data_IF_200153010642
#
_entry.id   IF_200153010642
#
_cell.length_a   1.000
_cell.length_b   1.000
_cell.length_c   1.000
_cell.angle_alpha   90.00
_cell.angle_beta   90.00
_cell.angle_gamma   90.00
#
_symmetry.space_group_name_H-M   'P 1'
#
loop_
_entity.id
_entity.type
_entity.pdbx_description
1 polymer ?
#
# COMPACT_ATOMS: atom_id res chain seq x y z
N UNK A 1 13.25 -3.07 -10.58
CA UNK A 1 12.26 -3.59 -10.36
C UNK A 1 11.72 -4.51 -10.13
N UNK A 2 12.38 -5.79 -9.57
CA UNK A 2 12.19 -6.68 -8.73
C UNK A 2 11.83 -6.30 -7.48
N UNK A 3 12.13 -5.50 -6.56
CA UNK A 3 11.74 -5.34 -5.29
C UNK A 3 10.64 -4.37 -5.28
N UNK A 4 10.65 -3.48 -6.43
CA UNK A 4 9.19 -2.95 -6.48
C UNK A 4 8.14 -3.96 -7.04
N UNK A 5 8.44 -4.57 -7.85
CA UNK A 5 6.84 -5.94 -8.07
C UNK A 5 7.14 -6.96 -6.94
N UNK A 6 7.94 -7.81 -6.33
CA UNK A 6 7.32 -8.15 -4.63
C UNK A 6 7.23 -7.76 -3.97
N UNK A 7 7.40 -6.12 -3.49
CA UNK A 7 6.61 -5.48 -2.41
C UNK A 7 5.33 -5.29 -2.55
N UNK A 8 5.14 -4.97 -3.81
CA UNK A 8 4.03 -4.55 -4.20
C UNK A 8 2.56 -5.57 -4.45
N UNK A 9 3.37 -6.83 -4.57
CA UNK A 9 2.37 -8.09 -4.68
C UNK A 9 2.12 -8.83 -2.85
N UNK A 10 3.03 -8.63 -2.48
CA UNK A 10 2.56 -8.99 -1.00
C UNK A 10 2.26 -8.10 -0.29
N UNK A 11 1.97 -6.55 -0.91
CA UNK A 11 1.15 -5.25 -0.30
C UNK A 11 -0.22 -6.00 -0.68
N UNK A 12 -0.57 -5.89 -1.73
CA UNK A 12 -1.61 -6.25 -2.59
C UNK A 12 -1.78 -7.35 -1.82
N UNK A 13 -1.86 -9.21 -1.80
CA UNK A 13 -2.23 -9.76 -1.33
C UNK A 13 -2.51 -9.87 -0.20
N UNK A 14 -1.71 -9.17 0.84
CA UNK A 14 -2.36 -8.69 2.27
C UNK A 14 -3.12 -7.98 2.59
N UNK A 15 -3.04 -6.66 1.99
CA UNK A 15 -4.63 -5.55 1.60
C UNK A 15 -5.68 -6.50 1.13
N UNK A 16 -5.54 -7.17 0.04
CA UNK A 16 -7.27 -8.62 -0.14
C UNK A 16 -7.23 -9.29 1.01
N UNK A 17 -6.19 -9.73 1.46
CA UNK A 17 -6.32 -10.88 2.20
C UNK A 17 -7.09 -10.67 3.39
N UNK A 18 -6.96 -9.05 3.95
CA UNK A 18 -7.43 -8.79 5.08
C UNK A 18 -8.87 -8.48 5.49
N UNK A 19 -9.69 -8.25 4.18
CA UNK A 19 -10.40 -8.14 3.66
C UNK A 19 -11.68 -9.97 4.07
N UNK A 20 -10.70 -10.37 4.00
CA UNK A 20 -11.55 -11.70 4.06
C UNK A 20 -10.95 -12.15 5.81
N UNK A 21 -10.03 -11.99 6.10
CA UNK A 21 -10.14 -12.12 7.39
C UNK A 21 -11.07 -11.11 8.20
N UNK A 22 -11.18 -9.62 8.29
CA UNK A 22 -12.06 -8.88 8.57
C UNK A 22 -13.81 -9.57 9.06
N UNK A 23 -14.28 -10.17 7.36
CA UNK A 23 -15.04 -10.85 7.83
C UNK A 23 -15.65 -12.06 8.12
N UNK A 24 -14.16 -13.05 8.14
CA UNK A 24 -14.07 -14.18 9.29
C UNK A 24 -14.59 -14.08 10.44
N UNK A 25 -13.63 -12.82 10.67
CA UNK A 25 -14.00 -12.40 12.08
C UNK A 25 -15.25 -11.35 12.75
N UNK A 26 -16.70 -11.51 11.43
CA UNK A 26 -17.73 -11.09 11.73
C UNK A 26 -18.21 -9.67 11.89
N UNK A 27 -16.50 -9.09 11.10
CA UNK A 27 -16.84 -7.47 10.89
C UNK A 27 -17.25 -7.33 9.12
N UNK A 28 -17.94 -6.50 8.97
CA UNK A 28 -18.58 -6.17 8.14
C UNK A 28 -17.91 -4.71 7.37
N UNK A 29 -17.83 -4.29 5.87
CA UNK A 29 -16.43 -2.92 5.77
C UNK A 29 -17.76 -2.49 5.22
N UNK A 30 -18.85 -2.22 5.64
CA UNK A 30 -20.28 -1.27 4.74
C UNK A 30 -21.21 -0.88 5.96
N UNK A 31 -20.31 -1.01 7.16
CA UNK A 31 -21.19 -0.11 8.20
C UNK A 31 -20.35 1.35 7.82
N UNK A 32 -21.66 2.20 8.44
CA UNK A 32 -20.99 4.19 8.67
C UNK A 32 -19.75 4.11 9.32
N UNK A 33 -19.88 3.40 10.02
CA UNK A 33 -18.80 3.06 11.26
C UNK A 33 -17.59 2.56 10.72
N UNK A 34 -16.19 2.89 10.38
CA UNK A 34 -15.36 2.23 10.43
C UNK A 34 -14.47 1.32 12.01
N UNK A 35 -15.05 0.32 11.54
CA UNK A 35 -14.16 -0.64 12.65
C UNK A 35 -13.04 0.03 13.24
N UNK A 36 -12.49 -0.18 14.27
CA UNK A 36 -11.13 0.40 14.80
C UNK A 36 -9.90 -0.63 14.27
N UNK A 37 -10.87 -1.67 13.66
CA UNK A 37 -9.59 -2.94 13.05
C UNK A 37 -9.34 -2.61 11.70
N UNK A 38 -10.57 -2.03 11.04
CA UNK A 38 -10.00 -1.75 9.19
C UNK A 38 -8.59 -0.03 9.59
N UNK A 39 -8.10 0.13 10.55
CA UNK A 39 -7.38 0.87 10.58
C UNK A 39 -5.97 0.05 11.02
N UNK A 40 -6.43 -0.72 11.33
CA UNK A 40 -4.89 -1.93 10.54
C UNK A 40 -4.74 -2.26 9.82
N UNK A 41 -5.43 -1.76 8.65
CA UNK A 41 -5.07 -2.46 7.17
C UNK A 41 -4.32 -1.03 6.83
N UNK A 42 -4.10 0.11 7.14
CA UNK A 42 -3.43 1.13 7.16
C UNK A 42 -1.97 0.95 7.38
N UNK A 43 -1.68 -0.47 8.03
CA UNK A 43 -0.21 -0.55 8.52
C UNK A 43 0.20 -1.46 7.78
N UNK A 44 -0.09 -1.94 6.60
CA UNK A 44 -0.04 -2.57 5.65
C UNK A 44 1.15 -2.04 4.22
N UNK A 45 0.35 -1.17 3.71
CA UNK A 45 0.99 0.03 2.76
C UNK A 45 2.03 0.78 3.47
N UNK A 46 1.86 1.04 4.68
CA UNK A 46 3.26 1.90 5.05
C UNK A 46 4.33 1.61 5.70
N UNK A 47 4.41 -0.14 6.11
CA UNK A 47 5.16 -1.10 6.54
C UNK A 47 5.66 -1.57 5.45
N UNK A 48 5.07 -2.10 4.46
CA UNK A 48 5.08 -2.45 2.88
C UNK A 48 6.02 -1.62 2.13
N UNK A 49 5.58 -0.37 2.38
CA UNK A 49 6.61 0.70 1.58
C UNK A 49 7.62 1.06 1.86
N UNK A 50 7.87 1.15 3.01
CA UNK A 50 9.04 1.54 3.79
C UNK A 50 10.05 0.11 3.57
N UNK A 51 9.74 -1.35 3.73
CA UNK A 51 10.31 -2.42 3.46
C UNK A 51 10.84 -2.25 2.22
N UNK A 52 9.77 -2.52 1.29
CA UNK A 52 10.31 -2.51 -0.35
C UNK A 52 11.50 -1.12 -0.28
N UNK A 53 10.87 -0.18 -0.53
CA UNK A 53 11.54 0.87 -0.29
C UNK A 53 13.24 0.99 0.39
N UNK A 54 13.63 0.32 1.53
CA UNK A 54 14.65 0.08 2.40
C UNK A 54 15.02 -0.89 2.11
N UNK A 55 14.91 -2.01 0.91
CA UNK A 55 15.45 -3.16 0.25
C UNK A 55 15.84 -2.95 -0.63
N UNK A 56 15.56 -1.86 -1.72
CA UNK A 56 15.61 -1.45 -3.03
C UNK A 56 17.26 -0.04 -2.73
N UNK A 57 16.94 0.63 -1.68
CA UNK A 57 17.97 1.60 -1.18
C UNK A 57 19.15 0.28 -1.18
N UNK A 58 19.09 -0.63 -0.32
CA UNK A 58 19.79 -1.43 0.35
C UNK A 58 20.69 -2.38 -0.46
N UNK A 59 19.57 -3.18 -1.54
CA UNK A 59 20.57 -3.89 -2.60
C UNK A 59 20.13 -3.38 -3.60
N UNK A 60 19.60 -2.03 -4.40
CA UNK A 60 19.87 -2.21 -5.80
C UNK A 60 20.99 -1.12 -5.88
N UNK A 61 20.82 0.11 -5.05
CA UNK A 61 21.58 1.35 -4.64
C UNK A 61 22.63 1.66 -4.23
N UNK A 62 23.33 0.21 -3.19
CA UNK A 62 24.56 0.49 -2.66
C UNK A 62 23.88 1.20 -1.10
N UNK A 63 22.81 1.48 -1.16
CA UNK A 63 22.60 2.47 0.43
C UNK A 63 22.41 3.86 -0.22
N UNK A 64 22.60 3.90 -1.08
CA UNK A 64 22.54 5.47 -1.82
C UNK A 64 21.18 5.89 -2.29
N UNK A 65 20.07 6.60 -1.70
CA UNK A 65 18.79 6.94 -2.05
C UNK A 65 18.44 8.81 -2.17
N UNK A 66 18.32 9.22 -3.57
CA UNK A 66 17.86 10.34 -3.33
C UNK A 66 16.20 10.42 -3.40
N UNK A 67 15.50 11.73 -2.90
CA UNK A 67 14.04 11.45 -2.38
C UNK A 67 13.22 11.32 -4.11
N UNK A 68 13.36 11.83 -5.07
CA UNK A 68 12.98 11.75 -6.56
C UNK A 68 12.47 9.89 -6.72
N UNK A 69 13.89 9.90 -6.46
CA UNK A 69 14.18 7.68 -6.85
C UNK A 69 13.04 6.75 -5.97
N UNK A 70 13.34 7.63 -4.63
CA UNK A 70 12.57 7.00 -3.76
C UNK A 70 10.85 7.01 -3.92
N UNK A 71 10.73 8.13 -4.13
CA UNK A 71 9.16 8.28 -4.44
C UNK A 71 8.71 7.43 -5.82
N UNK A 72 9.74 7.90 -6.40
CA UNK A 72 8.99 7.15 -7.85
C UNK A 72 9.15 5.87 -7.48
N UNK A 73 9.88 4.83 -6.83
CA UNK A 73 10.01 4.16 -6.54
C UNK A 73 8.89 2.98 -5.67
N UNK A 74 8.36 4.17 -4.72
CA UNK A 74 7.03 3.78 -3.89
C UNK A 74 6.08 3.85 -4.38
N UNK A 75 5.72 4.64 -5.82
CA UNK A 75 4.84 4.65 -6.60
C UNK A 75 4.64 3.95 -7.17
N UNK A 76 5.61 3.24 -7.74
CA UNK A 76 5.74 1.47 -8.60
C UNK A 76 5.36 0.72 -7.69
N UNK A 77 5.72 0.80 -6.32
CA UNK A 77 5.38 -0.40 -5.15
C UNK A 77 3.97 -0.28 -5.09
N UNK A 78 3.09 0.95 -5.00
CA UNK A 78 1.77 1.51 -5.01
C UNK A 78 0.92 0.97 -5.87
N UNK A 79 0.98 1.15 -6.56
CA UNK A 79 0.60 1.10 -8.54
C UNK A 79 0.34 -0.49 -8.55
N UNK A 80 1.22 -1.71 -8.31
CA UNK A 80 1.26 -2.83 -8.39
C UNK A 80 0.30 -3.56 -6.90
N UNK A 81 1.12 -3.22 -5.81
CA UNK A 81 -0.22 -3.43 -4.96
C UNK A 81 -1.75 -3.10 -4.85
N UNK A 82 -2.09 -1.70 -5.32
CA UNK A 82 -3.16 -1.09 -5.29
C UNK A 82 -3.87 -2.23 -6.61
N UNK A 83 -3.53 -2.59 -7.50
CA UNK A 83 -3.82 -2.97 -8.70
C UNK A 83 -4.53 -4.21 -8.53
N UNK A 84 -3.86 -4.91 -7.57
CA UNK A 84 -3.78 -6.38 -7.11
C UNK A 84 -4.69 -6.20 -5.85
N UNK A 85 -4.83 -5.18 -4.67
CA UNK A 85 -5.76 -5.25 -3.94
C UNK A 85 -7.30 -4.74 -4.27
N UNK A 86 -7.13 -3.99 -5.52
CA UNK A 86 -8.13 -3.62 -5.95
C UNK A 86 -8.99 -4.53 -7.08
N UNK A 87 -8.21 -5.43 -7.80
CA UNK A 87 -8.78 -6.56 -8.05
C UNK A 87 -9.01 -7.42 -7.03
N UNK A 88 -8.64 -7.90 -5.89
CA UNK A 88 -8.73 -9.02 -4.50
C UNK A 88 -10.69 -8.09 -4.20
N UNK A 89 -10.66 -6.86 -3.90
CA UNK A 89 -11.60 -6.26 -3.22
C UNK A 89 -12.57 -6.20 -4.02
N UNK A 90 -12.48 -5.91 -5.99
CA UNK A 90 -13.51 -5.97 -6.53
C UNK A 90 -14.30 -7.65 -6.69
N UNK A 91 -13.53 -8.40 -7.16
CA UNK A 91 -13.97 -10.26 -6.60
C UNK A 91 -14.51 -10.42 -5.08
N UNK A 92 -14.42 -9.29 -4.06
CA UNK A 92 -14.54 -9.72 -2.65
C UNK A 92 -16.35 -8.73 -2.26
N UNK A 93 -16.60 -7.79 -3.04
CA UNK A 93 -17.62 -7.22 -3.22
C UNK A 93 -18.86 -8.01 -4.30
N UNK A 94 -18.36 -8.51 -5.25
CA UNK A 94 -19.17 -8.88 -6.49
C UNK A 94 -19.60 -10.31 -5.66
N UNK A 95 -18.76 -11.31 -4.95
CA UNK A 95 -18.81 -13.05 -4.51
C UNK A 95 -19.52 -12.82 -3.29
N UNK A 96 -18.58 -11.83 -2.06
CA UNK A 96 -18.52 -12.26 -0.79
C UNK A 96 -20.15 -11.22 -0.38
N UNK A 97 -20.44 -10.22 -0.53
CA UNK A 97 -20.97 -9.13 -0.37
C UNK A 97 -21.70 -8.76 -0.87
N UNK A 98 -21.98 -9.49 -2.07
CA UNK A 98 -23.22 -8.86 -3.37
C UNK A 98 -23.99 -8.07 -2.87
N UNK A 99 -24.43 -7.63 -1.82
CA UNK A 99 -25.88 -7.01 -1.92
C UNK A 99 -25.39 -5.48 -1.23
N UNK A 100 -24.04 -5.42 -0.82
CA UNK A 100 -23.72 -3.80 -0.52
C UNK A 100 -23.18 -2.96 -1.41
N UNK A 101 -23.46 -1.50 -1.13
CA UNK A 101 -22.97 -0.54 -2.00
C UNK A 101 -21.71 -0.06 -2.71
N UNK A 102 -21.51 -0.45 -3.99
CA UNK A 102 -20.22 0.18 -4.29
C UNK A 102 -19.30 0.95 -4.15
N UNK A 103 -20.29 2.32 -3.64
CA UNK A 103 -19.96 3.61 -3.24
C UNK A 103 -18.85 3.40 -2.22
N UNK A 104 -19.72 2.98 -1.10
CA UNK A 104 -18.63 2.65 0.00
C UNK A 104 -17.26 2.32 0.18
N UNK A 105 -17.48 1.32 -1.04
CA UNK A 105 -16.00 0.21 -1.46
C UNK A 105 -15.14 1.49 -1.98
N UNK A 106 -15.70 2.34 -2.68
CA UNK A 106 -15.10 3.16 -3.58
C UNK A 106 -14.32 4.16 -3.48
N UNK A 107 -15.26 4.50 -1.76
CA UNK A 107 -14.72 5.80 -1.09
C UNK A 107 -13.56 5.10 0.18
N UNK A 108 -13.48 4.01 0.39
CA UNK A 108 -12.45 2.86 1.11
C UNK A 108 -11.13 3.02 0.46
N UNK A 109 -11.31 2.67 -0.92
CA UNK A 109 -10.12 2.62 -1.72
C UNK A 109 -9.33 3.80 -2.21
N UNK A 110 -10.56 4.94 -1.96
CA UNK A 110 -9.55 6.18 -2.87
C UNK A 110 -8.87 6.59 -1.82
N UNK A 111 -9.09 6.27 0.16
CA UNK A 111 -8.88 6.07 1.76
C UNK A 111 -7.45 5.98 1.45
N UNK A 112 -7.48 4.07 0.97
CA UNK A 112 -6.05 3.55 0.68
C UNK A 112 -5.44 4.03 0.18
N UNK A 113 -5.54 4.66 -1.13
CA UNK A 113 -4.90 5.08 -2.23
C UNK A 113 -4.06 6.26 -1.62
N UNK A 114 -4.53 7.10 -0.89
CA UNK A 114 -4.07 8.38 -0.06
C UNK A 114 -3.00 8.19 1.02
N UNK A 115 -3.61 7.31 2.13
CA UNK A 115 -2.40 6.35 2.85
C UNK A 115 -1.38 6.20 2.49
N UNK A 116 -1.82 5.43 0.86
CA UNK A 116 -0.65 5.20 0.44
C UNK A 116 0.23 6.03 0.04
N UNK A 117 0.00 6.94 -0.58
CA UNK A 117 0.54 8.33 -1.09
C UNK A 117 1.53 8.63 0.21
N UNK A 118 0.97 9.11 0.93
CA UNK A 118 1.58 9.66 1.87
C UNK A 118 2.65 8.70 2.95
N UNK A 119 2.25 7.49 2.30
CA UNK A 119 3.45 6.71 2.75
C UNK A 119 4.57 6.67 2.07
N UNK A 120 4.50 6.53 0.87
CA UNK A 120 5.53 7.20 0.18
C UNK A 120 5.95 8.36 0.16
N UNK A 121 5.41 9.26 0.48
CA UNK A 121 6.17 10.57 0.73
C UNK A 121 7.17 10.15 1.77
N UNK A 122 6.66 10.04 3.53
CA UNK A 122 7.15 9.53 4.56
C UNK A 122 8.35 8.51 4.04
N UNK A 123 8.55 8.02 3.72
CA UNK A 123 9.46 6.46 3.73
C UNK A 123 10.54 7.11 2.73
N UNK A 124 10.21 7.88 1.39
CA UNK A 124 11.40 8.45 0.69
C UNK A 124 11.89 9.30 1.60
N UNK A 125 10.98 10.65 2.50
CA UNK A 125 11.97 11.57 2.94
C UNK A 125 12.89 10.61 3.94
N UNK A 126 12.28 9.87 4.96
CA UNK A 126 13.00 8.59 6.04
C UNK A 126 14.03 8.11 5.64
N UNK A 127 14.18 7.73 4.39
CA UNK A 127 15.56 6.45 3.63
C UNK A 127 16.39 7.68 2.85
N UNK A 128 15.77 8.60 2.62
CA UNK A 128 17.00 9.12 1.52
C UNK A 128 18.17 9.74 2.19
N UNK A 129 19.56 9.66 1.60
CA UNK A 129 20.78 10.29 2.39
C UNK A 129 21.72 10.09 0.70
N UNK A 130 21.16 10.66 0.05
CA UNK A 130 21.39 11.36 -1.44
C UNK A 130 21.34 12.35 -1.45
N UNK A 131 22.14 13.90 -0.55
CA UNK A 131 22.21 15.17 -1.31
C UNK A 131 22.11 15.25 -2.42
N UNK A 132 21.32 16.45 -3.03
CA UNK A 132 21.66 16.55 -4.20
C UNK A 132 22.64 17.80 -4.83
N UNK A 133 23.55 17.70 -3.82
CA UNK A 133 24.79 18.40 -4.12
C UNK A 133 25.90 17.71 -3.79
N UNK A 134 26.29 17.42 -5.41
CA UNK A 134 27.99 16.80 -5.73
C UNK A 134 28.22 18.60 -5.92
N UNK A 135 29.41 19.06 -5.21
CA UNK A 135 30.03 19.87 -5.38
C UNK A 135 31.50 18.95 -5.16
N UNK A 136 32.02 19.03 -6.47
CA UNK A 136 33.64 18.59 -6.88
C UNK A 136 34.06 18.45 -8.61
#
# INVERSE_FOLDING_TARGET
>A
MKNALASGLIIGILSGLWLFIMRWAGYTTFNDQVSPIEYISISIPIIGVFLGLKAYRDQDLGGRLSFLEGLVQSLKILLIGGVIAGFIGVIYVNYVEAEHNFRDFSGRLFGALLIGVLSALAASLLLMNKSGRSVD
#
